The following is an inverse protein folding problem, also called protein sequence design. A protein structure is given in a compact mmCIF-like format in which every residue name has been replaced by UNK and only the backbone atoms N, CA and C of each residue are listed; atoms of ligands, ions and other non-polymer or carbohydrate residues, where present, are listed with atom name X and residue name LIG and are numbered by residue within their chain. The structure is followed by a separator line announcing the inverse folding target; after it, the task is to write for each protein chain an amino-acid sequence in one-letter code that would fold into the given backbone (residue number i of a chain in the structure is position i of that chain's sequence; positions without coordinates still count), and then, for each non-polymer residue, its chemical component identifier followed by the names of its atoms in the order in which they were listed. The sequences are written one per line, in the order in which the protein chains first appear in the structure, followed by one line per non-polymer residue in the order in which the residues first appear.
data_IF_685181374747
#
_entry.id   IF_685181374747
#
_cell.length_a   1.000
_cell.length_b   1.000
_cell.length_c   1.000
_cell.angle_alpha   90.00
_cell.angle_beta   90.00
_cell.angle_gamma   90.00
#
_symmetry.space_group_name_H-M   'P 1'
#
loop_
_entity.id
_entity.type
_entity.pdbx_description
1 polymer ?
#
# COMPACT_ATOMS: atom_id res chain seq x y z
N UNK A 1 9.73 9.39 -32.20
CA UNK A 1 8.63 10.16 -30.93
C UNK A 1 9.50 11.27 -30.46
N UNK A 2 8.73 12.31 -29.86
CA UNK A 2 8.84 14.00 -29.37
C UNK A 2 9.53 13.29 -28.37
N UNK A 3 11.11 13.90 -28.22
CA UNK A 3 11.67 14.20 -26.57
C UNK A 3 11.05 14.22 -25.28
N UNK A 4 11.32 13.45 -24.30
CA UNK A 4 10.57 14.30 -22.80
C UNK A 4 10.01 15.52 -22.86
N UNK A 5 11.61 16.27 -22.64
CA UNK A 5 11.64 17.99 -22.67
C UNK A 5 10.05 18.38 -24.10
N UNK A 6 10.82 18.19 -25.32
CA UNK A 6 9.52 18.72 -25.92
C UNK A 6 7.69 18.41 -26.10
N UNK A 7 7.69 17.06 -24.90
CA UNK A 7 6.29 16.76 -24.67
C UNK A 7 5.82 17.04 -23.40
N UNK A 8 6.71 17.99 -22.66
CA UNK A 8 6.26 18.56 -21.20
C UNK A 8 6.19 20.20 -21.81
N UNK A 9 6.81 20.71 -22.78
CA UNK A 9 7.02 22.02 -23.27
C UNK A 9 5.56 22.00 -24.20
N UNK A 10 4.94 20.93 -24.95
CA UNK A 10 4.02 20.73 -25.65
C UNK A 10 2.42 20.36 -24.72
N UNK A 11 2.45 19.81 -23.31
CA UNK A 11 1.45 20.06 -22.50
C UNK A 11 1.55 21.63 -21.65
N UNK A 12 2.59 22.38 -21.30
CA UNK A 12 2.90 23.41 -21.22
C UNK A 12 1.45 24.62 -22.00
N UNK A 13 2.26 24.40 -23.09
CA UNK A 13 1.66 25.11 -24.20
C UNK A 13 0.25 24.95 -24.66
N UNK A 14 -0.33 24.08 -24.97
CA UNK A 14 -1.59 23.31 -25.35
C UNK A 14 -2.54 23.35 -24.32
N UNK A 15 -2.45 22.65 -22.86
CA UNK A 15 -2.87 22.59 -21.52
C UNK A 15 -3.02 23.82 -20.69
N UNK A 16 -1.89 24.31 -20.82
CA UNK A 16 -1.92 25.48 -19.78
C UNK A 16 -2.16 27.15 -20.36
N UNK A 17 -1.98 27.23 -21.51
CA UNK A 17 -1.92 28.42 -22.61
C UNK A 17 -0.59 28.96 -22.23
N UNK A 18 0.25 28.55 -21.28
CA UNK A 18 1.28 29.32 -21.51
C UNK A 18 2.06 29.72 -22.62
N UNK A 19 2.30 31.10 -23.00
CA UNK A 19 2.68 32.08 -24.17
C UNK A 19 1.70 31.77 -25.23
N UNK A 20 0.37 31.64 -24.81
CA UNK A 20 -1.08 32.21 -25.56
C UNK A 20 -1.48 32.92 -25.02
N UNK A 21 -2.87 33.46 -25.36
CA UNK A 21 -3.69 33.67 -24.82
C UNK A 21 -4.28 33.19 -23.56
N UNK A 22 -4.46 34.69 -22.22
CA UNK A 22 -4.76 34.10 -21.17
C UNK A 22 -6.39 33.45 -21.05
N UNK A 23 -6.38 31.56 -20.18
CA UNK A 23 -7.83 31.29 -20.28
C UNK A 23 -8.19 31.95 -19.46
N UNK A 24 -9.60 32.61 -19.15
CA UNK A 24 -10.16 32.82 -18.01
C UNK A 24 -10.95 32.17 -17.13
N UNK A 25 -10.56 30.79 -17.18
CA UNK A 25 -11.36 29.63 -16.13
C UNK A 25 -10.10 29.01 -15.17
N UNK A 26 -9.31 29.57 -15.92
CA UNK A 26 -7.80 29.14 -15.10
C UNK A 26 -8.32 29.43 -13.44
N UNK A 27 -8.62 30.44 -12.58
CA UNK A 27 -8.00 31.21 -11.29
C UNK A 27 -9.27 29.96 -10.57
N UNK A 28 -10.68 29.62 -11.28
CA UNK A 28 -11.68 28.83 -10.69
C UNK A 28 -11.30 27.56 -10.85
N UNK A 29 -10.01 27.06 -11.72
CA UNK A 29 -9.25 26.02 -11.68
C UNK A 29 -8.02 26.19 -10.44
N UNK A 30 -7.46 26.92 -10.16
CA UNK A 30 -6.61 27.34 -9.15
C UNK A 30 -7.50 27.26 -7.71
N UNK A 31 -8.35 27.55 -7.48
CA UNK A 31 -9.27 27.51 -6.34
C UNK A 31 -9.68 26.33 -6.36
N UNK A 32 -10.24 25.72 -7.13
CA UNK A 32 -10.66 24.37 -7.37
C UNK A 32 -9.35 23.46 -6.32
N UNK A 33 -8.44 23.42 -7.36
CA UNK A 33 -7.12 22.60 -7.31
C UNK A 33 -6.52 22.97 -5.76
N UNK A 34 -6.95 23.62 -5.02
CA UNK A 34 -6.36 24.75 -3.99
C UNK A 34 -7.51 23.96 -2.71
N UNK A 35 -8.45 24.21 -2.63
CA UNK A 35 -9.69 23.46 -2.25
C UNK A 35 -9.59 22.29 -2.32
N UNK A 36 -9.31 21.60 -3.08
CA UNK A 36 -9.44 20.40 -3.14
C UNK A 36 -8.32 19.56 -2.25
N UNK A 37 -6.96 20.22 -2.73
CA UNK A 37 -5.80 20.03 -2.04
C UNK A 37 -6.08 20.17 -0.68
N UNK A 38 -6.81 20.95 -0.20
CA UNK A 38 -6.81 21.75 1.41
C UNK A 38 -7.82 20.95 2.08
N UNK A 39 -9.12 20.86 1.41
CA UNK A 39 -9.99 19.75 1.83
C UNK A 39 -9.97 18.15 2.37
N UNK A 40 -9.27 17.72 0.99
CA UNK A 40 -8.91 16.41 1.39
C UNK A 40 -8.07 16.10 1.92
N UNK A 41 -6.88 16.70 2.66
CA UNK A 41 -5.84 16.84 3.23
C UNK A 41 -5.90 17.85 4.46
N UNK A 42 -6.54 17.96 5.21
CA UNK A 42 -7.29 19.15 5.95
C UNK A 42 -7.11 18.44 7.28
N UNK A 43 -6.66 17.19 7.70
CA UNK A 43 -6.92 16.51 8.87
C UNK A 43 -5.43 15.82 9.23
N UNK A 44 -4.55 16.44 10.16
CA UNK A 44 -3.19 14.96 10.26
C UNK A 44 -3.72 13.91 10.28
N UNK A 45 -4.75 13.55 9.89
CA UNK A 45 -5.52 11.76 9.85
C UNK A 45 -5.03 11.54 8.70
N UNK A 46 -4.84 12.83 7.23
CA UNK A 46 -4.53 12.08 6.00
C UNK A 46 -2.86 11.81 6.07
N UNK A 47 -1.74 12.44 6.80
CA UNK A 47 -0.73 12.65 6.89
C UNK A 47 -0.37 11.52 7.34
N UNK A 48 -0.57 10.78 8.10
CA UNK A 48 -0.58 9.45 8.77
C UNK A 48 -0.52 8.33 7.68
N UNK A 49 -1.34 8.83 6.18
CA UNK A 49 -1.28 7.19 5.44
C UNK A 49 -0.43 8.21 3.96
N UNK A 50 0.35 8.82 4.12
CA UNK A 50 0.69 9.60 2.99
C UNK A 50 1.87 8.03 1.96
N UNK A 51 2.68 7.70 3.16
CA UNK A 51 3.66 6.86 2.53
C UNK A 51 2.71 5.40 2.31
N UNK A 52 1.81 5.04 2.11
CA UNK A 52 0.96 4.19 2.41
C UNK A 52 0.75 3.88 0.72
N UNK A 53 0.14 5.56 0.44
CA UNK A 53 -0.54 6.49 -1.43
C UNK A 53 0.75 6.40 -1.96
N UNK A 54 2.47 6.22 -1.50
CA UNK A 54 3.15 6.25 -2.21
C UNK A 54 3.52 5.00 -2.55
N UNK A 55 3.04 4.04 -1.61
CA UNK A 55 3.44 2.36 -1.98
C UNK A 55 2.42 1.69 -3.03
N UNK A 56 1.07 2.61 -2.74
CA UNK A 56 -0.33 1.93 -4.14
C UNK A 56 -0.13 2.76 -5.06
N UNK A 57 1.18 3.79 -5.65
CA UNK A 57 1.20 4.77 -6.61
C UNK A 57 2.30 3.21 -7.32
N UNK A 58 3.41 2.78 -6.55
CA UNK A 58 4.37 1.97 -7.13
C UNK A 58 3.65 0.55 -7.30
N UNK A 59 2.57 -0.07 -6.29
CA UNK A 59 2.05 -0.96 -6.50
C UNK A 59 0.68 -1.07 -7.70
N UNK A 60 0.06 0.34 -8.59
CA UNK A 60 -0.41 0.25 -9.72
C UNK A 60 0.78 0.47 -10.81
N UNK A 61 1.91 0.60 -10.85
CA UNK A 61 3.04 0.63 -11.54
C UNK A 61 2.99 -1.36 -12.28
N UNK A 62 3.81 -0.56 -13.77
CA UNK A 62 4.43 -1.80 -14.48
C UNK A 62 5.49 -2.26 -14.66
N UNK A 63 5.80 -3.49 -14.43
CA UNK A 63 7.15 -3.93 -13.88
C UNK A 63 7.49 -5.15 -15.25
N UNK A 64 9.02 -5.36 -15.38
CA UNK A 64 9.43 -5.74 -16.80
C UNK A 64 9.17 -7.75 -16.28
N UNK A 65 9.06 -8.07 -17.07
CA UNK A 65 9.22 -9.60 -16.59
C UNK A 65 10.32 -10.23 -16.13
N UNK A 66 10.40 -10.81 -15.15
CA UNK A 66 11.58 -11.37 -14.20
C UNK A 66 12.09 -10.78 -13.57
N UNK A 67 11.91 -9.52 -13.42
CA UNK A 67 12.51 -8.26 -12.16
C UNK A 67 11.47 -8.61 -10.67
N UNK A 68 11.83 -8.79 -9.82
CA UNK A 68 11.41 -8.21 -8.36
C UNK A 68 11.00 -7.42 -8.14
N UNK A 69 9.74 -6.95 -8.29
CA UNK A 69 9.05 -5.16 -8.30
C UNK A 69 9.46 -4.83 -6.60
N UNK A 70 10.44 -3.24 -6.28
CA UNK A 70 10.67 -3.15 -4.86
C UNK A 70 10.36 -1.62 -5.23
N UNK A 71 10.41 -1.01 -3.35
CA UNK A 71 10.07 -0.29 -3.62
C UNK A 71 11.25 0.52 -2.32
N UNK A 72 11.97 1.89 -2.63
CA UNK A 72 13.07 2.31 -1.74
C UNK A 72 13.01 3.65 -1.04
N UNK A 73 12.60 3.62 0.25
CA UNK A 73 12.76 5.29 1.08
C UNK A 73 13.86 5.53 1.11
N UNK A 74 14.35 7.35 0.60
CA UNK A 74 15.49 7.23 1.62
C UNK A 74 15.28 8.89 2.13
N UNK A 75 15.17 8.97 3.31
CA UNK A 75 15.49 10.13 4.20
C UNK A 75 16.72 10.64 4.13
N UNK A 76 16.95 12.07 3.78
CA UNK A 76 18.14 12.31 4.01
C UNK A 76 18.57 13.92 4.40
N UNK A 77 19.30 14.06 5.35
CA UNK A 77 19.18 15.72 5.32
C UNK A 77 19.95 16.57 4.34
N UNK A 78 20.25 16.18 3.48
CA UNK A 78 20.52 16.94 2.06
C UNK A 78 19.62 17.40 1.50
N UNK A 79 20.52 18.75 1.17
CA UNK A 79 19.65 19.15 0.30
C UNK A 79 19.74 19.01 -0.92
N UNK A 80 19.18 18.44 -1.69
CA UNK A 80 20.00 17.63 -3.29
C UNK A 80 19.24 18.68 -4.17
N UNK A 81 18.51 19.26 -3.80
CA UNK A 81 17.53 20.56 -5.01
C UNK A 81 18.10 21.73 -4.50
N UNK A 82 19.02 22.36 -3.73
CA UNK A 82 18.93 23.14 -3.04
C UNK A 82 18.22 24.41 -3.07
N UNK A 83 16.69 24.16 -2.53
CA UNK A 83 15.83 24.59 -1.98
C UNK A 83 15.57 25.00 -0.96
N UNK A 84 16.52 25.38 -0.11
CA UNK A 84 16.92 24.62 1.72
C UNK A 84 15.66 24.36 2.44
N UNK A 85 15.29 23.11 2.11
CA UNK A 85 14.61 22.25 2.88
C UNK A 85 15.74 21.67 3.87
N UNK A 86 15.39 21.32 5.11
CA UNK A 86 16.57 20.78 6.24
C UNK A 86 16.03 19.02 6.02
N UNK A 87 15.25 18.21 5.34
CA UNK A 87 15.27 17.33 4.75
C UNK A 87 14.89 16.57 3.58
N UNK A 88 15.52 15.78 2.72
CA UNK A 88 15.11 15.54 1.38
C UNK A 88 14.39 13.59 1.57
N UNK A 89 13.27 13.32 1.51
CA UNK A 89 12.71 12.07 0.91
C UNK A 89 12.89 11.56 -0.75
N UNK A 90 13.96 11.06 -1.09
CA UNK A 90 14.16 10.08 -1.56
C UNK A 90 12.67 8.63 -2.18
N UNK A 91 12.14 8.45 -3.14
CA UNK A 91 11.33 7.40 -3.42
C UNK A 91 12.22 6.46 -4.70
N UNK A 92 12.66 5.48 -4.65
CA UNK A 92 12.87 4.70 -5.72
C UNK A 92 12.10 3.58 -5.80
N UNK A 93 11.71 3.42 -7.27
CA UNK A 93 10.65 2.38 -7.68
C UNK A 93 11.41 2.06 -9.44
N UNK A 94 11.75 0.57 -9.24
CA UNK A 94 12.53 -0.35 -10.33
C UNK A 94 11.29 -0.91 -11.34
N UNK A 95 10.02 0.17 -11.65
CA UNK A 95 9.20 -0.11 -12.48
C UNK A 95 9.77 0.36 -14.15
N UNK A 96 8.89 0.21 -15.23
CA UNK A 96 9.41 0.42 -16.43
C UNK A 96 9.55 1.77 -16.94
N UNK A 97 8.83 3.00 -15.97
CA UNK A 97 8.63 4.11 -15.77
C UNK A 97 7.84 4.61 -16.31
N UNK A 98 7.55 6.20 -16.16
CA UNK A 98 6.56 6.93 -16.84
C UNK A 98 6.32 6.98 -18.08
N UNK A 99 5.46 6.55 -18.93
CA UNK A 99 4.75 6.93 -19.92
C UNK A 99 4.31 8.56 -20.10
N UNK A 100 4.22 8.90 -21.71
CA UNK A 100 3.70 10.13 -21.82
C UNK A 100 1.86 10.14 -21.39
N UNK A 101 1.39 9.20 -21.12
CA UNK A 101 0.11 9.59 -20.66
C UNK A 101 0.05 9.30 -19.17
N UNK A 102 0.75 8.90 -18.78
CA UNK A 102 0.97 9.15 -17.16
C UNK A 102 1.30 10.90 -16.81
N UNK A 103 2.15 11.43 -17.32
CA UNK A 103 2.75 12.41 -17.24
C UNK A 103 1.67 13.53 -17.39
N UNK A 104 1.06 13.20 -18.73
CA UNK A 104 -0.65 13.65 -19.14
C UNK A 104 -1.65 13.78 -17.82
N UNK A 105 -1.97 13.01 -17.58
CA UNK A 105 -2.29 12.59 -15.93
C UNK A 105 -2.43 12.56 -14.49
N UNK A 106 -0.72 13.00 -14.30
CA UNK A 106 -0.58 13.80 -13.28
C UNK A 106 -0.40 15.53 -13.62
N UNK A 107 -0.53 15.73 -14.54
CA UNK A 107 -0.74 17.30 -15.17
C UNK A 107 -2.27 17.22 -15.36
N UNK A 108 -3.54 16.20 -14.55
CA UNK A 108 -4.75 16.53 -14.77
C UNK A 108 -5.60 16.55 -13.56
N UNK A 109 -6.42 17.26 -13.44
CA UNK A 109 -7.63 17.16 -12.45
C UNK A 109 -8.85 16.51 -12.47
N UNK A 110 -8.95 15.64 -10.95
CA UNK A 110 -10.37 14.55 -11.19
C UNK A 110 -9.97 13.25 -12.39
N UNK A 111 -9.22 13.63 -13.41
CA UNK A 111 -9.25 12.38 -14.24
C UNK A 111 -8.24 11.52 -14.13
N UNK A 112 -8.29 10.15 -13.68
CA UNK A 112 -7.68 9.12 -13.67
C UNK A 112 -7.33 7.99 -14.45
N UNK A 113 -6.28 7.78 -15.20
CA UNK A 113 -6.27 6.51 -16.06
C UNK A 113 -6.79 5.46 -15.43
N UNK A 114 -7.05 5.24 -14.32
CA UNK A 114 -7.23 3.85 -13.48
C UNK A 114 -8.94 3.80 -12.87
N UNK A 115 -9.75 4.71 -13.70
CA UNK A 115 -11.25 4.91 -13.40
C UNK A 115 -11.69 3.68 -13.64
N UNK A 116 -12.44 2.92 -13.40
CA UNK A 116 -13.42 1.68 -14.03
C UNK A 116 -12.26 0.34 -14.12
N UNK A 117 -10.75 0.40 -13.54
CA UNK A 117 -10.04 -1.01 -13.53
C UNK A 117 -10.20 -1.45 -12.29
N UNK A 118 -10.58 -1.36 -11.67
CA UNK A 118 -10.69 -2.03 -10.40
C UNK A 118 -10.33 -3.73 -10.36
N UNK A 119 -11.27 -4.52 -11.29
CA UNK A 119 -10.98 -6.20 -11.47
C UNK A 119 -9.53 -6.18 -12.27
N UNK A 120 -8.55 -5.04 -12.31
CA UNK A 120 -7.11 -5.05 -11.98
C UNK A 120 -6.36 -5.19 -11.20
N UNK A 121 -7.41 -4.87 -9.83
CA UNK A 121 -6.21 -4.24 -8.64
C UNK A 121 -5.92 -2.52 -8.37
N UNK A 122 -6.37 -1.80 -9.48
CA UNK A 122 -5.95 -0.53 -9.31
C UNK A 122 -7.22 0.29 -8.16
N UNK A 123 -6.08 0.70 -7.40
CA UNK A 123 -6.04 1.83 -6.13
C UNK A 123 -6.97 2.95 -6.15
N UNK A 124 -6.04 3.94 -7.44
CA UNK A 124 -6.19 5.27 -7.20
C UNK A 124 -7.03 5.71 -8.31
N UNK A 125 -8.33 5.95 -7.52
CA UNK A 125 -9.35 6.39 -8.38
C UNK A 125 -9.53 7.65 -8.92
N UNK A 126 -9.78 8.41 -8.04
CA UNK A 126 -9.87 9.71 -7.46
C UNK A 126 -8.78 10.89 -8.79
N UNK A 127 -7.98 10.27 -8.93
CA UNK A 127 -6.83 11.30 -9.76
C UNK A 127 -6.28 12.20 -9.28
N UNK A 128 -6.02 11.98 -7.75
CA UNK A 128 -5.34 13.02 -6.49
C UNK A 128 -4.60 12.36 -6.04
N UNK A 129 -4.38 11.00 -6.00
CA UNK A 129 -3.34 10.37 -5.22
C UNK A 129 -1.70 10.98 -5.20
N UNK A 130 -1.47 11.24 -6.96
CA UNK A 130 -0.08 11.92 -6.46
C UNK A 130 -0.08 13.39 -5.83
N UNK A 131 -1.35 14.05 -5.92
CA UNK A 131 -1.15 15.44 -5.05
C UNK A 131 -1.08 15.30 -3.85
N UNK A 132 -1.38 14.35 -3.09
CA UNK A 132 -0.77 13.82 -1.74
C UNK A 132 0.32 14.59 -1.41
N UNK A 133 1.12 14.66 -1.92
CA UNK A 133 2.87 14.52 -2.16
C UNK A 133 2.86 16.30 -1.41
N UNK A 134 2.21 16.94 -1.72
CA UNK A 134 1.96 18.26 -1.34
C UNK A 134 2.04 18.46 0.17
N UNK A 135 1.73 17.66 0.64
CA UNK A 135 0.98 17.60 2.26
C UNK A 135 2.23 17.57 3.08
N UNK A 136 3.85 17.17 2.09
CA UNK A 136 4.89 17.29 2.83
C UNK A 136 6.04 17.91 2.16
N UNK A 137 5.69 18.57 0.46
CA UNK A 137 6.81 18.99 -0.51
C UNK A 137 6.18 20.16 -0.94
N UNK A 138 6.92 21.52 -0.57
CA UNK A 138 6.07 21.98 -1.82
C UNK A 138 6.59 22.28 -3.38
N UNK A 139 7.67 21.68 -3.71
CA UNK A 139 8.03 21.18 -4.78
C UNK A 139 8.58 19.57 -5.07
N UNK A 140 7.83 18.85 -5.53
CA UNK A 140 7.81 17.92 -6.15
C UNK A 140 8.95 17.15 -7.23
N UNK A 141 9.73 16.42 -6.82
CA UNK A 141 10.28 16.30 -8.87
C UNK A 141 10.12 14.70 -9.22
N UNK A 142 9.89 14.84 -10.28
CA UNK A 142 10.33 13.46 -11.02
C UNK A 142 11.12 13.00 -11.64
N UNK A 143 11.97 12.06 -12.11
CA UNK A 143 13.22 11.62 -12.52
C UNK A 143 12.72 10.22 -13.44
N UNK A 144 12.08 10.20 -14.70
CA UNK A 144 11.49 8.58 -15.10
C UNK A 144 11.88 8.75 -16.23
N UNK A 145 12.32 7.90 -17.46
CA UNK A 145 12.43 7.49 -18.51
C UNK A 145 12.77 8.77 -19.85
N UNK A 146 13.96 9.53 -18.86
CA UNK A 146 14.35 11.40 -19.49
C UNK A 146 13.49 12.23 -19.20
N UNK A 147 12.23 11.83 -18.31
CA UNK A 147 11.52 13.06 -17.90
C UNK A 147 12.47 13.52 -16.68
N UNK A 148 12.57 14.80 -16.83
CA UNK A 148 13.14 15.93 -15.68
C UNK A 148 11.75 16.92 -15.27
N UNK A 149 11.08 16.50 -14.38
CA UNK A 149 10.04 17.67 -14.36
C UNK A 149 10.25 17.41 -12.98
N UNK A 150 9.77 19.10 -12.65
CA UNK A 150 9.16 19.37 -11.01
C UNK A 150 7.59 20.09 -11.05
N UNK A 151 7.06 20.02 -10.19
CA UNK A 151 5.45 20.68 -9.64
C UNK A 151 5.50 21.80 -8.36
N UNK A 152 5.24 22.80 -8.74
CA UNK A 152 5.29 23.31 -7.66
C UNK A 152 3.95 24.20 -7.07
N UNK A 153 3.68 24.19 -5.38
CA UNK A 153 2.50 24.23 -5.13
C UNK A 153 2.21 26.05 -5.21
N UNK A 154 3.41 26.36 -5.20
CA UNK A 154 2.86 28.45 -5.70
C UNK A 154 2.36 28.34 -6.87
N UNK A 155 1.02 29.57 -7.34
CA UNK A 155 1.07 29.77 -8.28
C UNK A 155 2.03 30.15 -9.73
N UNK A 156 2.06 29.48 -10.80
CA UNK A 156 3.02 29.61 -12.17
C UNK A 156 2.92 31.36 -12.37
N UNK A 157 4.06 32.08 -12.23
CA UNK A 157 3.58 33.60 -12.93
C UNK A 157 2.57 33.48 -14.26
N UNK A 158 3.16 32.55 -14.95
CA UNK A 158 2.33 32.88 -16.23
C UNK A 158 1.05 32.38 -16.57
N UNK A 159 0.65 31.50 -15.81
CA UNK A 159 -0.91 30.73 -15.97
C UNK A 159 -1.55 30.89 -14.52
N UNK A 160 -1.18 31.43 -13.70
CA UNK A 160 -1.61 31.62 -11.93
C UNK A 160 -2.20 29.87 -11.37
N UNK A 161 -1.59 28.99 -11.84
CA UNK A 161 -1.71 27.59 -11.49
C UNK A 161 -0.31 26.64 -10.64
N UNK A 162 -0.88 26.34 -10.01
CA UNK A 162 -0.26 25.62 -9.56
C UNK A 162 0.13 24.11 -9.11
N UNK A 163 0.31 23.24 -8.15
CA UNK A 163 0.00 21.50 -7.84
C UNK A 163 0.08 20.84 -9.57
N UNK A 164 -0.54 21.31 -10.65
CA UNK A 164 -0.51 20.70 -11.83
C UNK A 164 0.35 20.82 -13.10
N UNK A 165 0.88 22.35 -13.07
CA UNK A 165 1.88 22.72 -14.05
C UNK A 165 3.08 21.94 -14.11
N UNK A 166 3.50 21.22 -15.08
CA UNK A 166 4.79 20.65 -15.00
C UNK A 166 5.92 21.59 -15.50
N UNK A 167 7.15 21.66 -14.48
CA UNK A 167 8.27 22.48 -14.98
C UNK A 167 9.65 21.47 -15.50
N UNK A 168 9.99 22.10 -16.61
CA UNK A 168 11.14 20.91 -16.48
C UNK A 168 12.77 21.87 -15.91
N UNK A 169 13.11 20.71 -15.34
CA UNK A 169 14.47 21.19 -14.27
C UNK A 169 15.63 20.81 -15.14
N UNK A 170 16.01 22.36 -15.69
CA UNK A 170 17.67 22.37 -15.91
C UNK A 170 18.60 21.77 -15.26
N UNK A 171 19.86 21.39 -15.10
CA UNK A 171 20.63 21.38 -14.24
C UNK A 171 20.64 20.46 -13.23
N UNK A 172 20.20 20.85 -11.90
CA UNK A 172 20.47 20.47 -10.88
C UNK A 172 19.46 19.78 -10.18
N UNK A 173 19.36 18.42 -9.68
CA UNK A 173 20.53 17.69 -8.85
C UNK A 173 21.05 17.42 -10.45
N UNK A 174 22.62 16.68 -10.79
CA UNK A 174 23.02 15.72 -11.63
C UNK A 174 22.62 14.77 -10.96
N UNK A 175 21.90 13.95 -12.23
CA UNK A 175 21.92 12.17 -12.14
C UNK A 175 22.89 11.82 -10.92
N UNK A 176 24.53 12.08 -10.91
CA UNK A 176 25.45 11.58 -10.15
C UNK A 176 25.02 11.99 -8.73
N UNK A 177 24.15 13.44 -8.18
CA UNK A 177 24.00 13.64 -7.03
C UNK A 177 22.93 12.54 -6.13
N UNK A 178 22.37 12.38 -7.15
CA UNK A 178 20.80 10.95 -7.31
C UNK A 178 21.60 9.82 -6.36
N UNK A 179 22.34 9.71 -7.33
CA UNK A 179 23.46 8.16 -7.22
C UNK A 179 24.54 8.27 -5.75
N UNK A 180 25.03 9.33 -5.35
CA UNK A 180 26.17 9.35 -4.14
C UNK A 180 25.29 9.22 -2.95
N UNK A 181 23.55 9.32 -3.25
CA UNK A 181 22.67 9.17 -2.09
C UNK A 181 21.92 7.78 -2.43
N UNK A 182 21.62 7.20 -3.24
CA UNK A 182 21.27 5.70 -3.63
C UNK A 182 22.52 4.93 -3.30
N UNK A 183 23.33 4.77 -4.29
CA UNK A 183 24.74 3.86 -3.76
C UNK A 183 25.74 4.39 -5.44
N UNK A 184 26.68 4.87 -4.60
CA UNK A 184 27.60 5.25 -5.49
C UNK A 184 27.98 4.34 -6.92
N UNK A 185 28.10 2.92 -6.38
CA UNK A 185 28.05 1.52 -7.30
C UNK A 185 27.21 1.47 -7.70
N UNK A 186 25.53 1.59 -7.73
CA UNK A 186 24.33 0.91 -8.37
C UNK A 186 23.84 1.55 -9.11
N UNK A 187 22.99 0.47 -10.07
CA UNK A 187 22.42 1.60 -11.30
C UNK A 187 20.78 2.09 -10.25
N UNK A 188 20.79 3.58 -11.13
CA UNK A 188 19.44 4.01 -10.20
C UNK A 188 18.14 3.09 -10.60
N UNK A 189 17.53 2.84 -9.79
CA UNK A 189 15.86 2.55 -10.27
C UNK A 189 15.45 3.42 -11.58
N UNK A 190 14.82 2.95 -12.27
CA UNK A 190 13.98 3.48 -13.23
C UNK A 190 13.73 4.50 -13.08
N UNK A 191 12.32 4.53 -12.05
CA UNK A 191 11.84 5.71 -11.76
C UNK A 191 12.13 6.75 -10.46
N UNK A 192 12.11 7.71 -10.05
CA UNK A 192 13.28 8.33 -8.64
C UNK A 192 11.98 9.57 -8.29
N UNK A 193 11.85 9.61 -7.34
CA UNK A 193 10.80 10.78 -7.01
C UNK A 193 11.69 11.44 -5.46
N UNK A 194 11.62 13.09 -5.82
CA UNK A 194 12.43 13.68 -4.96
C UNK A 194 11.68 14.30 -4.52
N UNK A 195 11.65 14.55 -2.40
CA UNK A 195 10.62 15.06 -1.97
C UNK A 195 11.40 16.41 -1.18
N UNK A 196 11.70 17.41 -1.21
CA UNK A 196 12.21 18.43 -0.45
C UNK A 196 11.45 18.81 0.58
N UNK A 197 10.98 18.14 1.84
CA UNK A 197 10.30 17.79 2.94
C UNK A 197 10.41 19.57 3.52
N UNK A 198 8.92 19.95 3.63
CA UNK A 198 8.57 21.09 4.64
C UNK A 198 8.95 21.09 6.27
N UNK A 199 9.48 21.94 6.54
CA UNK A 199 10.29 21.72 7.89
C UNK A 199 9.55 20.98 9.04
N UNK A 200 8.40 21.44 8.96
CA UNK A 200 7.26 20.61 10.20
C UNK A 200 7.09 20.01 9.91
N UNK A 201 7.16 18.92 8.84
CA UNK A 201 7.04 18.21 8.42
C UNK A 201 7.76 16.72 8.48
N UNK A 202 9.12 17.01 8.92
CA UNK A 202 10.39 16.28 8.70
C UNK A 202 10.14 14.95 9.72
N UNK A 203 10.20 15.46 11.50
CA UNK A 203 9.72 14.03 12.29
C UNK A 203 8.52 13.84 11.74
N UNK A 204 7.35 13.75 11.10
CA UNK A 204 6.33 13.06 11.31
C UNK A 204 6.34 11.90 10.30
N UNK A 205 7.27 12.12 9.33
CA UNK A 205 7.61 11.86 8.02
C UNK A 205 8.45 10.57 8.28
N UNK A 206 9.57 10.72 9.07
CA UNK A 206 10.21 9.90 9.97
C UNK A 206 9.71 9.11 11.11
N UNK A 207 8.74 9.28 12.00
CA UNK A 207 7.94 8.70 12.70
C UNK A 207 7.42 7.71 12.05
N UNK A 208 6.53 7.83 10.54
CA UNK A 208 5.80 7.17 9.65
C UNK A 208 6.44 6.21 9.26
N UNK A 209 7.77 6.41 8.94
CA UNK A 209 8.56 5.66 7.69
C UNK A 209 8.92 3.91 8.83
N UNK A 210 8.90 4.75 9.71
CA UNK A 210 9.20 3.52 10.93
C UNK A 210 8.20 2.79 11.54
N UNK A 211 7.19 3.50 11.54
CA UNK A 211 5.93 2.43 11.70
C UNK A 211 5.62 1.91 10.11
N UNK A 212 6.59 1.01 9.50
CA UNK A 212 6.10 0.58 8.04
C UNK A 212 5.64 -1.35 8.71
N UNK A 213 4.22 -1.73 8.91
CA UNK A 213 4.26 -2.68 8.99
C UNK A 213 4.68 -3.92 8.00
N UNK A 214 5.48 -4.91 8.31
CA UNK A 214 6.03 -6.17 7.51
C UNK A 214 4.59 -6.85 6.54
N UNK A 215 3.60 -7.03 7.41
CA UNK A 215 2.70 -7.41 6.83
C UNK A 215 1.48 -6.49 5.50
N UNK A 216 2.18 -5.52 5.31
CA UNK A 216 1.82 -4.59 4.21
C UNK A 216 1.63 -5.63 2.82
N UNK A 217 2.51 -6.27 2.93
CA UNK A 217 2.96 -6.65 1.27
C UNK A 217 2.55 -7.84 1.24
N UNK A 218 2.29 -8.59 2.15
CA UNK A 218 0.96 -9.78 2.35
C UNK A 218 -0.05 -9.56 1.52
N UNK A 219 -0.46 -8.26 1.23
CA UNK A 219 -1.79 -8.12 0.16
C UNK A 219 -1.23 -6.90 -1.18
N UNK A 220 0.18 -6.63 -1.23
CA UNK A 220 0.27 -6.22 -2.71
C UNK A 220 0.29 -7.30 -3.30
N UNK A 221 -0.05 -7.56 -4.44
CA UNK A 221 0.04 -7.76 -5.80
C UNK A 221 1.28 -8.00 -6.14
N UNK A 222 2.32 -7.04 -6.67
CA UNK A 222 3.46 -6.71 -7.39
C UNK A 222 4.45 -6.73 -6.07
N UNK A 223 4.46 -5.64 -6.00
CA UNK A 223 5.74 -5.32 -4.82
C UNK A 223 6.06 -6.41 -3.73
N UNK A 224 7.11 -6.96 -4.06
CA UNK A 224 8.01 -7.88 -3.39
C UNK A 224 8.73 -7.17 -2.15
N UNK A 225 9.40 -6.62 -2.37
CA UNK A 225 10.04 -5.84 -1.57
C UNK A 225 10.01 -4.27 -1.12
N UNK A 226 10.27 -3.97 0.43
CA UNK A 226 9.41 -2.99 0.74
C UNK A 226 11.20 -2.57 1.74
N UNK A 227 11.80 -1.29 1.27
CA UNK A 227 13.13 -0.61 2.18
C UNK A 227 12.91 1.19 2.71
N UNK A 228 13.15 0.98 3.89
CA UNK A 228 13.06 2.53 4.32
C UNK A 228 14.78 2.14 4.65
N UNK A 229 15.50 3.97 4.40
CA UNK A 229 16.89 3.83 4.71
C UNK A 229 17.15 5.72 5.06
N UNK A 230 17.71 5.53 6.45
CA UNK A 230 17.80 7.07 6.32
C UNK A 230 19.53 7.17 6.06
N UNK A 231 19.51 8.63 5.54
CA UNK A 231 21.13 8.79 4.98
C UNK A 231 21.39 10.19 5.84
N UNK A 232 22.31 10.07 6.96
CA UNK A 232 23.04 11.05 7.52
C UNK A 232 24.25 11.42 7.28
N UNK A 233 24.46 12.69 7.86
CA UNK A 233 25.93 12.98 7.50
C UNK A 233 26.84 12.01 8.31
N UNK A 234 26.53 11.97 9.32
CA UNK A 234 27.28 10.49 10.36
C UNK A 234 26.98 9.11 10.08
N UNK A 235 27.62 8.53 9.44
CA UNK A 235 26.71 7.21 8.82
C UNK A 235 26.30 6.13 9.72
N UNK A 236 26.87 6.69 11.29
CA UNK A 236 26.42 5.93 12.29
C UNK A 236 25.03 6.32 13.21
N UNK A 237 24.47 6.62 12.53
CA UNK A 237 23.06 7.46 12.38
C UNK A 237 21.94 6.70 11.38
N UNK A 238 22.65 6.14 10.53
CA UNK A 238 21.93 5.59 8.70
C UNK A 238 21.34 4.38 9.58
N UNK A 239 19.86 4.04 9.60
CA UNK A 239 19.20 3.84 9.91
C UNK A 239 18.65 2.47 8.50
N UNK A 240 18.82 1.09 8.27
CA UNK A 240 17.99 0.43 7.25
C UNK A 240 17.53 -0.50 7.82
N UNK A 241 15.96 -0.69 7.31
CA UNK A 241 14.84 -1.33 7.79
C UNK A 241 14.52 -2.19 6.67
N UNK A 242 14.58 -3.06 6.11
CA UNK A 242 13.35 -3.62 4.73
C UNK A 242 12.99 -5.00 5.03
N UNK A 243 11.67 -4.84 4.17
CA UNK A 243 10.93 -6.21 4.36
C UNK A 243 10.70 -6.74 3.17
N UNK A 244 10.84 -7.98 3.10
CA UNK A 244 10.55 -8.47 1.55
C UNK A 244 9.84 -9.78 1.60
N UNK A 245 9.53 -10.65 0.65
CA UNK A 245 8.74 -11.91 0.35
C UNK A 245 9.97 -12.84 0.35
N UNK A 246 10.04 -13.57 0.96
CA UNK A 246 11.28 -14.26 0.52
C UNK A 246 10.88 -15.91 -0.15
N UNK A 247 9.85 -16.20 0.27
CA UNK A 247 9.22 -17.32 -0.75
C UNK A 247 7.91 -17.27 -0.56
N UNK A 248 6.79 -17.59 -2.13
CA UNK A 248 5.42 -18.12 -2.33
C UNK A 248 5.74 -19.38 -2.88
N UNK A 249 4.84 -20.30 -2.06
CA UNK A 249 4.96 -21.55 -2.05
C UNK A 249 3.49 -22.10 -2.01
N UNK A 250 3.78 -23.79 -2.16
CA UNK A 250 2.23 -24.05 -2.03
C UNK A 250 0.84 -23.54 -2.03
N UNK A 251 0.91 -23.46 -3.40
CA UNK A 251 -0.12 -22.49 -4.60
C UNK A 251 -1.27 -23.94 -4.52
N UNK A 252 -2.63 -23.67 -4.14
CA UNK A 252 -3.34 -24.63 -4.62
C UNK A 252 -4.61 -23.83 -5.01
N UNK A 253 -5.41 -24.39 -6.09
CA UNK A 253 -6.82 -23.58 -6.28
C UNK A 253 -8.02 -24.86 -6.13
N UNK A 254 -8.69 -24.06 -5.47
CA UNK A 254 -10.49 -24.99 -4.91
C UNK A 254 -11.09 -24.52 -5.75
N UNK A 255 -11.79 -24.98 -6.84
CA UNK A 255 -13.15 -24.54 -7.80
C UNK A 255 -14.34 -24.71 -6.97
N UNK A 256 -14.63 -26.16 -5.92
CA UNK A 256 -15.41 -25.95 -5.72
C UNK A 256 -16.45 -24.75 -4.23
N UNK A 257 -14.85 -24.40 -3.81
CA UNK A 257 -15.34 -23.13 -2.76
C UNK A 257 -14.99 -21.67 -3.28
N UNK A 258 -14.42 -21.43 -4.30
CA UNK A 258 -13.80 -20.63 -5.12
C UNK A 258 -12.51 -19.81 -4.70
N UNK A 259 -11.76 -20.59 -3.93
CA UNK A 259 -10.50 -20.00 -3.30
C UNK A 259 -9.27 -20.83 -3.90
N UNK A 260 -8.86 -19.75 -3.17
CA UNK A 260 -6.69 -20.39 -3.65
C UNK A 260 -6.12 -20.26 -2.22
N UNK A 261 -5.16 -21.33 -1.91
CA UNK A 261 -4.13 -21.17 -0.49
C UNK A 261 -3.18 -21.11 -0.83
N UNK A 262 -1.97 -20.35 -0.42
CA UNK A 262 -0.64 -20.43 -0.92
C UNK A 262 -0.12 -20.20 0.51
N UNK A 263 1.22 -20.34 0.42
CA UNK A 263 1.86 -19.56 2.04
C UNK A 263 3.52 -18.49 1.20
N UNK A 264 3.05 -17.33 1.99
CA UNK A 264 4.08 -16.39 1.66
C UNK A 264 5.03 -16.43 2.73
N UNK A 265 6.04 -16.22 2.75
CA UNK A 265 7.50 -15.68 4.16
C UNK A 265 7.71 -14.58 3.68
N UNK A 266 8.15 -14.14 4.98
CA UNK A 266 8.28 -12.67 4.77
C UNK A 266 9.64 -12.40 6.10
N UNK A 267 10.50 -11.73 5.43
CA UNK A 267 11.71 -11.35 6.16
C UNK A 267 11.67 -9.63 6.63
N UNK A 268 12.11 -9.52 8.08
CA UNK A 268 12.66 -7.95 7.74
C UNK A 268 14.03 -8.08 8.80
N UNK A 269 14.64 -7.13 8.14
CA UNK A 269 15.72 -6.77 8.31
C UNK A 269 15.37 -5.33 9.46
N UNK A 270 16.29 -5.08 10.94
CA UNK A 270 16.78 -3.85 11.22
C UNK A 270 18.03 -3.62 11.82
N UNK A 271 18.39 -2.72 11.20
CA UNK A 271 19.82 -2.06 12.74
C UNK A 271 19.94 -2.94 14.10
N UNK A 272 21.12 -3.65 14.36
CA UNK A 272 21.26 -3.56 15.36
C UNK A 272 20.89 -5.07 16.26
N UNK A 273 20.10 -6.03 14.83
CA UNK A 273 19.99 -7.48 15.08
C UNK A 273 20.36 -8.08 14.89
N UNK A 274 21.18 -8.86 14.82
CA UNK A 274 22.02 -10.02 13.84
C UNK A 274 21.61 -11.23 13.43
N UNK A 275 19.93 -11.10 13.87
CA UNK A 275 18.99 -12.43 13.24
C UNK A 275 18.27 -11.18 12.94
N UNK A 276 18.32 -11.66 11.04
CA UNK A 276 16.97 -11.88 9.90
C UNK A 276 16.04 -12.61 11.11
N UNK A 277 14.52 -11.80 10.90
CA UNK A 277 13.56 -12.22 11.26
C UNK A 277 12.24 -12.69 10.27
N UNK A 278 12.35 -14.15 10.33
CA UNK A 278 11.08 -14.48 9.45
C UNK A 278 9.53 -15.10 9.90
N UNK A 279 8.74 -14.52 9.14
CA UNK A 279 7.60 -15.52 9.58
C UNK A 279 6.84 -15.81 8.16
N UNK A 280 6.55 -17.02 8.62
CA UNK A 280 5.72 -17.40 7.36
C UNK A 280 3.76 -17.45 7.73
N UNK A 281 3.31 -17.05 6.33
CA UNK A 281 1.32 -17.49 6.65
C UNK A 281 0.63 -17.72 5.51
N UNK A 282 0.10 -18.71 6.42
CA UNK A 282 -0.52 -19.25 5.45
C UNK A 282 -1.97 -18.38 4.86
N UNK A 283 -1.96 -18.26 3.64
CA UNK A 283 -3.27 -17.29 3.10
C UNK A 283 -4.14 -18.37 2.78
N UNK A 284 -5.09 -17.65 2.57
CA UNK A 284 -6.25 -18.35 2.20
C UNK A 284 -7.52 -17.09 1.84
N UNK A 285 -7.41 -17.12 0.13
CA UNK A 285 -8.66 -16.43 -0.89
C UNK A 285 -9.63 -16.83 -0.85
N UNK A 286 -10.61 -16.09 -0.71
CA UNK A 286 -12.25 -16.74 -1.27
C UNK A 286 -12.69 -15.94 -1.86
N UNK A 287 -13.42 -16.13 -3.06
CA UNK A 287 -14.76 -15.18 -3.30
C UNK A 287 -15.63 -15.48 -3.29
N UNK A 288 -16.93 -14.38 -2.75
CA UNK A 288 -17.91 -14.48 -2.80
C UNK A 288 -18.76 -13.73 -3.34
N UNK A 289 -20.25 -14.03 -3.88
CA UNK A 289 -20.82 -12.82 -4.30
C UNK A 289 -21.30 -11.91 -3.52
N UNK A 290 -22.12 -10.94 -4.15
CA UNK A 290 -22.49 -9.29 -3.55
C UNK A 290 -23.44 -9.82 -3.84
N UNK A 291 -23.87 -10.03 -2.40
CA UNK A 291 -25.77 -9.97 -2.51
C UNK A 291 -26.19 -8.45 -2.38
N UNK A 292 -27.59 -8.78 -3.22
CA UNK A 292 -27.90 -7.39 -3.45
C UNK A 292 -28.33 -6.38 -2.35
N UNK A 293 -28.84 -6.78 -1.18
CA UNK A 293 -28.48 -6.17 -0.28
C UNK A 293 -27.66 -4.84 0.12
N UNK A 294 -26.25 -5.93 0.37
CA UNK A 294 -25.01 -5.13 0.25
C UNK A 294 -24.52 -4.21 -0.72
N UNK A 295 -25.04 -4.02 -1.71
CA UNK A 295 -24.77 -3.44 -2.66
C UNK A 295 -24.66 -1.51 -2.31
N UNK A 296 -23.84 -1.24 -2.79
CA UNK A 296 -23.14 0.53 -2.32
C UNK A 296 -23.15 1.28 -3.63
N UNK A 297 -23.58 2.43 -3.80
CA UNK A 297 -23.06 3.42 -5.01
C UNK A 297 -21.50 3.42 -5.46
N UNK A 298 -20.74 3.37 -4.64
CA UNK A 298 -19.05 3.55 -5.00
C UNK A 298 -19.07 1.90 -5.41
N UNK A 299 -19.72 1.08 -5.27
CA UNK A 299 -18.84 -0.19 -5.86
C UNK A 299 -20.08 -1.20 -6.81
N UNK A 300 -20.89 -0.12 -7.00
CA UNK A 300 -21.95 -1.27 -8.03
C UNK A 300 -21.24 -1.95 -9.08
N UNK A 301 -20.39 -1.69 -9.81
CA UNK A 301 -19.71 -2.45 -10.50
C UNK A 301 -18.77 -3.88 -10.16
N UNK A 302 -18.83 -4.11 -8.88
CA UNK A 302 -18.60 -4.95 -8.07
C UNK A 302 -19.22 -5.65 -7.73
N UNK A 303 -19.21 -7.28 -8.03
CA UNK A 303 -20.11 -8.34 -8.32
C UNK A 303 -19.64 -9.46 -7.40
N UNK A 304 -18.58 -9.54 -6.95
CA UNK A 304 -17.54 -10.65 -5.86
C UNK A 304 -17.16 -9.83 -5.03
N UNK A 305 -17.15 -10.39 -3.75
CA UNK A 305 -15.99 -9.81 -2.73
C UNK A 305 -14.78 -10.81 -2.57
N UNK A 306 -13.64 -10.35 -2.66
CA UNK A 306 -12.49 -10.93 -2.13
C UNK A 306 -12.10 -10.84 -0.84
N UNK A 307 -12.12 -11.97 -0.18
CA UNK A 307 -11.66 -11.82 1.09
C UNK A 307 -10.34 -12.95 1.11
N UNK A 308 -9.39 -12.21 2.15
CA UNK A 308 -8.37 -13.24 2.25
C UNK A 308 -8.00 -13.30 3.97
N UNK A 309 -7.66 -14.16 4.26
CA UNK A 309 -7.24 -14.70 5.79
C UNK A 309 -5.87 -15.08 5.80
N UNK A 310 -4.87 -14.12 6.66
CA UNK A 310 -3.77 -15.16 7.12
C UNK A 310 -3.21 -15.05 8.20
N UNK A 311 -2.79 -16.10 8.28
CA UNK A 311 -2.40 -17.08 9.40
C UNK A 311 -0.94 -16.95 9.51
N UNK A 312 -0.60 -16.50 10.64
CA UNK A 312 1.06 -16.08 11.19
C UNK A 312 1.70 -17.47 11.12
N UNK A 313 2.26 -17.91 10.99
CA UNK A 313 3.04 -19.54 11.35
C UNK A 313 4.16 -19.77 12.73
N UNK A 314 4.56 -18.45 12.32
CA UNK A 314 5.82 -18.24 14.07
C UNK A 314 5.17 -16.75 14.69
N UNK A 315 5.60 -16.03 15.49
CA UNK A 315 5.44 -14.73 16.47
C UNK A 315 5.29 -13.76 14.65
N UNK A 316 4.71 -12.85 15.05
CA UNK A 316 4.59 -11.89 13.89
C UNK A 316 4.81 -10.86 13.53
N UNK A 317 5.82 -10.47 12.87
CA UNK A 317 6.83 -8.95 12.71
C UNK A 317 6.70 -8.17 13.40
N UNK A 318 6.74 -7.98 14.94
CA UNK A 318 5.84 -6.81 14.91
C UNK A 318 7.21 -5.88 15.90
N UNK A 319 7.65 -5.01 15.08
CA UNK A 319 8.58 -4.26 14.81
C UNK A 319 8.38 -3.42 16.22
N UNK A 320 7.93 -3.75 17.80
CA UNK A 320 7.52 -2.99 18.43
C UNK A 320 5.88 -2.83 18.51
N UNK A 321 5.02 -2.97 17.41
CA UNK A 321 3.80 -1.98 17.30
C UNK A 321 2.46 -3.03 16.94
N UNK A 322 1.53 -2.44 17.85
CA UNK A 322 0.54 -3.32 17.91
C UNK A 322 0.18 -3.68 16.51
N UNK A 323 -0.14 -5.17 16.52
CA UNK A 323 -0.02 -5.83 14.62
C UNK A 323 -1.85 -5.74 14.31
N UNK A 324 -2.19 -4.82 13.29
CA UNK A 324 -3.57 -4.60 13.08
C UNK A 324 -3.98 -6.28 12.64
N UNK A 325 -5.35 -6.05 12.58
CA UNK A 325 -6.20 -7.53 12.31
C UNK A 325 -7.36 -6.98 11.42
N UNK A 326 -7.29 -6.23 10.52
CA UNK A 326 -8.01 -6.00 9.55
C UNK A 326 -7.16 -5.04 8.66
N UNK A 327 -7.11 -5.23 7.04
CA UNK A 327 -6.58 -4.43 5.90
C UNK A 327 -7.39 -4.18 5.14
N UNK A 328 -7.40 -3.27 4.36
CA UNK A 328 -8.42 -2.89 3.53
C UNK A 328 -7.42 -2.36 2.24
N UNK A 329 -6.44 -3.28 1.67
CA UNK A 329 -5.16 -3.27 0.81
C UNK A 329 -3.80 -2.57 1.70
N UNK A 330 -4.34 -1.85 2.81
CA UNK A 330 -3.45 -1.49 3.42
C UNK A 330 -4.09 -1.56 5.13
N UNK A 331 -2.54 -1.68 6.31
CA UNK A 331 -3.57 -1.84 7.45
C UNK A 331 -4.14 -0.90 8.21
N UNK A 332 -5.11 -1.07 8.99
CA UNK A 332 -5.73 -0.58 9.66
C UNK A 332 -5.41 -0.34 10.97
N UNK A 333 -5.76 0.36 11.98
CA UNK A 333 -5.43 0.76 13.31
C UNK A 333 -6.36 0.16 14.12
N UNK A 334 -6.70 -1.19 13.45
CA UNK A 334 -8.18 -2.01 14.40
C UNK A 334 -7.22 -2.90 15.11
N UNK A 335 -7.41 -3.33 15.85
CA UNK A 335 -7.02 -4.95 17.10
C UNK A 335 -8.16 -5.33 17.37
N UNK A 336 -8.15 -6.22 16.59
CA UNK A 336 -9.35 -7.46 16.38
C UNK A 336 -8.94 -8.51 17.34
N UNK A 337 -7.95 -8.82 18.12
CA UNK A 337 -7.97 -10.20 19.04
C UNK A 337 -8.20 -11.25 18.19
N UNK A 338 -8.26 -11.30 16.83
CA UNK A 338 -7.84 -12.49 16.07
C UNK A 338 -6.49 -13.02 16.08
N UNK A 339 -6.42 -14.21 15.89
CA UNK A 339 -5.15 -15.10 15.73
C UNK A 339 -4.70 -14.96 14.30
N UNK A 340 -5.56 -14.35 13.30
CA UNK A 340 -5.41 -14.41 12.23
C UNK A 340 -5.82 -12.59 11.33
N UNK A 341 -4.93 -12.50 10.05
CA UNK A 341 -5.67 -11.21 9.85
C UNK A 341 -6.73 -11.10 8.89
N UNK A 342 -7.69 -10.39 8.63
CA UNK A 342 -8.29 -10.59 7.53
C UNK A 342 -8.33 -8.68 6.56
N UNK A 343 -8.18 -9.81 5.42
CA UNK A 343 -7.96 -8.03 4.09
C UNK A 343 -9.23 -8.57 3.40
N UNK A 344 -10.11 -7.55 3.21
CA UNK A 344 -10.99 -7.46 2.19
C UNK A 344 -10.88 -5.92 1.21
N UNK A 345 -11.86 -5.60 0.68
CA UNK A 345 -12.02 -4.30 0.30
C UNK A 345 -13.60 -3.29 1.05
N UNK A 346 -12.54 -3.27 2.27
CA UNK A 346 -14.03 -2.42 2.65
C UNK A 346 -13.42 -0.71 2.94
N UNK A 347 -14.74 -0.45 3.31
CA UNK A 347 -15.07 1.00 3.57
C UNK A 347 -14.51 1.00 4.53
N UNK A 348 -13.73 2.58 4.17
CA UNK A 348 -13.02 2.83 5.62
C UNK A 348 -13.59 4.16 5.96
N UNK A 349 -13.30 4.54 7.31
CA UNK A 349 -13.94 5.71 7.98
C UNK A 349 -13.05 6.85 7.09
N UNK A 350 -13.80 8.17 6.91
CA UNK A 350 -12.83 9.66 6.55
C UNK A 350 -11.30 9.37 7.04
N UNK A 351 -11.17 8.87 8.57
CA UNK A 351 -9.91 8.76 8.90
C UNK A 351 -9.14 7.70 8.12
N UNK A 352 -9.69 6.55 7.46
CA UNK A 352 -8.99 5.53 7.33
C UNK A 352 -8.37 4.23 7.99
N UNK A 353 -8.27 5.22 9.53
CA UNK A 353 -7.96 4.09 10.29
C UNK A 353 -9.05 2.89 11.45
N UNK A 354 -10.14 3.00 10.39
CA UNK A 354 -11.18 2.42 11.08
C UNK A 354 -12.40 1.67 9.93
N UNK A 355 -12.39 0.41 9.74
CA UNK A 355 -14.03 0.34 8.65
C UNK A 355 -15.07 0.60 9.19
N UNK A 356 -15.71 0.84 8.48
CA UNK A 356 -16.97 1.48 8.38
C UNK A 356 -18.04 0.64 8.90
N UNK A 357 -18.24 0.18 10.41
CA UNK A 357 -18.36 -0.74 10.94
C UNK A 357 -20.23 -1.11 11.05
N UNK A 358 -20.89 -0.24 10.64
CA UNK A 358 -22.35 0.30 10.32
C UNK A 358 -22.98 -0.11 8.78
N UNK A 359 -21.92 -0.10 7.79
CA UNK A 359 -22.07 0.29 6.50
C UNK A 359 -22.53 -1.11 5.81
N UNK A 360 -23.22 -1.60 5.47
CA UNK A 360 -23.99 -2.83 5.02
C UNK A 360 -22.71 -3.36 3.97
N UNK A 361 -22.17 -2.87 3.26
CA UNK A 361 -20.72 -3.14 2.46
C UNK A 361 -20.18 -3.99 3.10
N UNK A 362 -19.79 -3.40 4.47
CA UNK A 362 -19.08 -4.00 5.40
C UNK A 362 -19.43 -5.26 6.26
N UNK A 363 -20.87 -5.43 6.78
CA UNK A 363 -21.39 -6.54 6.88
C UNK A 363 -21.61 -7.58 6.30
N UNK A 364 -21.63 -7.12 4.47
CA UNK A 364 -21.72 -8.76 3.74
C UNK A 364 -20.56 -8.76 3.69
N UNK A 365 -19.27 -8.59 3.88
CA UNK A 365 -18.26 -9.05 4.03
C UNK A 365 -17.46 -9.90 5.65
N UNK A 366 -18.37 -8.97 6.58
CA UNK A 366 -17.99 -9.66 8.05
C UNK A 366 -18.52 -10.75 7.79
N UNK A 367 -20.43 -10.83 7.26
CA UNK A 367 -20.99 -11.99 7.55
C UNK A 367 -20.19 -13.37 6.83
N UNK A 368 -19.19 -13.50 5.68
CA UNK A 368 -18.44 -14.34 4.67
C UNK A 368 -17.50 -14.70 5.56
N UNK A 369 -16.78 -13.45 6.50
CA UNK A 369 -15.36 -13.81 7.59
C UNK A 369 -15.75 -15.42 7.88
N UNK A 370 -16.97 -16.10 8.83
CA UNK A 370 -17.11 -16.94 9.29
C UNK A 370 -16.88 -18.25 8.21
N UNK A 371 -17.37 -18.10 7.26
CA UNK A 371 -17.28 -19.28 5.98
C UNK A 371 -16.17 -19.39 5.24
N UNK A 372 -15.45 -18.18 5.34
CA UNK A 372 -14.16 -18.24 4.60
C UNK A 372 -12.75 -18.68 5.99
N UNK A 373 -13.21 -18.56 7.06
CA UNK A 373 -12.17 -19.03 8.44
C UNK A 373 -12.29 -21.07 7.97
N UNK A 374 -13.93 -21.27 8.19
CA UNK A 374 -14.22 -22.90 8.23
C UNK A 374 -13.09 -23.58 7.18
N UNK A 375 -13.26 -22.90 6.36
CA UNK A 375 -12.78 -23.59 4.57
C UNK A 375 -11.54 -23.71 4.83
N UNK A 376 -10.49 -22.05 5.05
CA UNK A 376 -9.71 -22.29 5.62
C UNK A 376 -8.83 -23.11 6.54
N UNK A 377 -9.70 -23.04 7.52
CA UNK A 377 -9.21 -23.82 8.86
C UNK A 377 -9.47 -25.54 8.86
N UNK A 378 -10.41 -26.00 8.41
CA UNK A 378 -10.40 -27.24 7.57
C UNK A 378 -9.37 -27.68 6.84
N UNK A 379 -8.88 -26.93 5.48
CA UNK A 379 -7.96 -27.11 4.56
C UNK A 379 -6.50 -27.48 5.41
N UNK A 380 -6.40 -26.35 6.65
CA UNK A 380 -5.41 -26.39 7.28
C UNK A 380 -4.86 -27.84 7.72
N UNK A 381 -6.13 -27.75 8.76
CA UNK A 381 -5.96 -29.48 9.22
C UNK A 381 -6.10 -30.37 8.94
N UNK A 382 -6.76 -30.50 7.57
CA UNK A 382 -6.62 -31.70 6.29
C UNK A 382 -5.50 -31.78 5.89
N UNK A 383 -4.76 -30.73 5.52
CA UNK A 383 -3.21 -31.01 5.20
C UNK A 383 -2.51 -31.60 6.00
N UNK A 384 -2.61 -31.35 7.35
CA UNK A 384 -2.08 -31.92 8.18
C UNK A 384 -2.26 -33.90 8.83
N UNK A 385 -3.25 -34.25 7.98
CA UNK A 385 -3.53 -35.84 8.20
C UNK A 385 -2.81 -36.41 8.28
N UNK A 386 -1.42 -36.70 7.42
CA UNK A 386 -0.71 -37.06 7.55
C UNK A 386 0.76 -36.85 8.30
N UNK A 387 0.48 -35.22 8.72
CA UNK A 387 1.51 -34.84 9.82
C UNK A 387 1.60 -35.14 11.12
N UNK A 388 2.81 -34.61 11.64
CA UNK A 388 2.71 -35.68 13.15
C UNK A 388 1.91 -34.53 13.89
N UNK A 389 1.11 -35.21 15.24
CA UNK A 389 0.12 -34.24 16.01
C UNK A 389 0.81 -33.39 16.83
N UNK A 390 1.86 -32.84 16.37
CA UNK A 390 2.24 -31.57 16.84
C UNK A 390 1.96 -30.50 16.00
N UNK A 391 1.79 -30.79 14.44
CA UNK A 391 1.53 -29.49 13.65
C UNK A 391 0.23 -28.73 13.91
N UNK A 392 -0.90 -30.45 14.67
CA UNK A 392 -2.24 -29.54 14.82
C UNK A 392 -2.30 -28.36 15.88
N UNK A 393 -1.48 -29.12 16.67
CA UNK A 393 -1.07 -27.60 18.16
C UNK A 393 -1.54 -26.62 17.21
N UNK A 394 -0.32 -26.27 17.23
CA UNK A 394 -0.74 -25.14 16.18
C UNK A 394 -1.18 -24.17 15.18
N UNK A 395 -2.12 -25.39 14.55
CA UNK A 395 -3.47 -24.95 13.70
C UNK A 395 -4.36 -24.57 14.94
N UNK A 396 -4.41 -24.87 15.57
CA UNK A 396 -5.60 -25.08 16.88
C UNK A 396 -5.54 -23.41 17.52
N UNK A 397 -4.09 -23.18 17.25
CA UNK A 397 -4.00 -21.55 18.04
C UNK A 397 -4.64 -20.24 17.12
N UNK A 398 -5.03 -21.02 16.18
CA UNK A 398 -5.42 -19.97 14.93
C UNK A 398 -7.07 -19.70 15.71
N UNK A 399 -8.12 -20.75 16.52
CA UNK A 399 -8.50 -20.74 17.08
C UNK A 399 -9.21 -19.63 17.86
N UNK A 400 -10.50 -18.12 17.38
CA UNK A 400 -10.32 -16.97 17.73
C UNK A 400 -11.19 -17.00 19.16
N UNK A 401 -10.31 -17.20 20.07
CA UNK A 401 -10.89 -17.45 21.64
C UNK A 401 -11.24 -15.70 22.21
N UNK A 402 -10.23 -14.74 21.79
CA UNK A 402 -10.28 -13.67 22.65
C UNK A 402 -11.46 -12.61 22.15
N UNK A 403 -11.95 -11.89 23.32
CA UNK A 403 -13.09 -10.78 22.89
C UNK A 403 -12.34 -9.70 22.40
N UNK A 404 -13.19 -9.11 21.15
CA UNK A 404 -12.79 -7.78 20.59
C UNK A 404 -13.68 -6.94 21.08
N UNK A 405 -12.75 -5.59 21.55
CA UNK A 405 -13.79 -4.22 22.00
C UNK A 405 -14.67 -4.02 20.55
N UNK A 406 -14.54 -4.34 19.70
CA UNK A 406 -15.60 -4.30 18.82
C UNK A 406 -17.02 -4.91 18.56
N UNK A 407 -17.99 -5.20 18.69
CA UNK A 407 -19.43 -5.82 18.79
C UNK A 407 -19.36 -6.86 17.82
N UNK A 408 -18.98 -6.07 16.11
CA UNK A 408 -19.36 -6.59 15.34
C UNK A 408 -18.62 -8.01 14.77
N UNK A 409 -17.00 -7.23 15.13
CA UNK A 409 -16.12 -8.64 15.19
C UNK A 409 -16.73 -9.62 16.84
N UNK A 410 -17.00 -9.25 17.53
CA UNK A 410 -17.43 -10.56 18.56
C UNK A 410 -18.31 -11.49 17.87
N UNK A 411 -19.29 -10.74 17.02
CA UNK A 411 -20.65 -11.44 15.92
C UNK A 411 -20.02 -12.68 15.20
N UNK A 412 -19.02 -11.95 14.23
CA UNK A 412 -17.83 -13.17 13.50
C UNK A 412 -17.75 -13.87 14.51
N UNK A 413 -16.74 -13.81 15.87
CA UNK A 413 -16.37 -14.93 16.61
C UNK A 413 -17.46 -15.86 16.94
N UNK A 414 -18.75 -15.44 17.12
CA UNK A 414 -19.59 -16.32 17.74
C UNK A 414 -20.31 -17.45 16.53
N UNK A 415 -19.88 -16.99 14.74
CA UNK A 415 -20.60 -17.20 13.96
C UNK A 415 -19.46 -18.18 13.61
N UNK A 416 -18.20 -17.95 13.86
CA UNK A 416 -17.23 -19.14 13.63
C UNK A 416 -17.22 -20.32 14.64
N UNK A 417 -17.05 -19.99 15.86
CA UNK A 417 -17.73 -20.92 17.00
C UNK A 417 -18.78 -21.26 16.50
N UNK A 418 -19.91 -21.19 16.05
CA UNK A 418 -21.00 -22.06 16.08
C UNK A 418 -20.93 -23.27 15.11
N UNK A 419 -19.91 -22.33 13.71
CA UNK A 419 -20.43 -23.16 12.29
C UNK A 419 -18.91 -24.70 12.94
N UNK A 420 -17.81 -24.09 13.32
CA UNK A 420 -17.04 -25.20 14.08
C UNK A 420 -17.61 -26.25 15.23
N UNK A 421 -18.38 -25.96 15.50
CA UNK A 421 -19.24 -27.25 16.42
C UNK A 421 -20.03 -28.11 15.55
N UNK A 422 -20.49 -27.86 14.14
CA UNK A 422 -21.19 -28.60 13.13
C UNK A 422 -19.93 -29.38 11.81
N UNK A 423 -18.52 -28.44 12.05
CA UNK A 423 -17.60 -29.41 11.41
C UNK A 423 -16.86 -30.59 12.23
N UNK A 424 -16.37 -31.70 11.65
CA UNK A 424 -15.78 -32.86 11.75
C UNK A 424 -14.10 -32.58 11.64
N UNK A 425 -13.36 -31.64 12.68
CA UNK A 425 -12.27 -31.21 12.26
C UNK A 425 -11.40 -31.75 13.16
N UNK A 426 -11.78 -32.32 14.17
CA UNK A 426 -10.92 -33.01 15.18
C UNK A 426 -10.36 -34.40 14.95
N UNK A 427 -9.15 -34.61 14.64
CA UNK A 427 -9.10 -36.73 14.53
C UNK A 427 -9.13 -36.92 15.97
N UNK A 428 -10.54 -37.47 15.93
CA UNK A 428 -10.77 -38.44 17.58
C UNK A 428 -9.93 -39.89 17.17
N UNK A 429 -8.94 -39.96 17.53
CA UNK A 429 -8.34 -41.51 17.66
C UNK A 429 -9.44 -41.76 18.56
N UNK A 430 -10.12 -42.53 17.74
CA UNK A 430 -11.52 -43.20 18.09
C UNK A 430 -10.51 -44.76 18.84
N UNK A 431 -10.37 -44.51 20.17
CA UNK A 431 -9.94 -45.62 21.08
C UNK A 431 -10.27 -46.88 20.78
N UNK A 432 -10.44 -47.50 19.74
CA UNK A 432 -11.23 -48.82 19.44
C UNK A 432 -9.86 -49.87 19.64
N UNK A 433 -9.42 -49.58 20.23
CA UNK A 433 -7.62 -50.41 19.96
C UNK A 433 -7.49 -51.36 21.67
N UNK A 434 -8.76 -50.86 22.49
CA UNK A 434 -8.37 -51.34 23.74
C UNK A 434 -9.43 -52.09 24.58
N UNK A 435 -10.29 -52.62 23.43
CA UNK A 435 -11.36 -53.44 24.41
C UNK A 435 -10.90 -54.89 23.98
#
# INVERSE_FOLDING_TARGET
MATPRKHVEQITKTKFSIGGEPNPLIEDLHQATKHLSAELYSKDVHFFRYSLFLVYNAEDNEYLEGVDPSLEFVLTSRDIMGTGAPATLLIFNNEKGFSSKNIESICSVGRSTKKGNRKRGYIGEKGIGFKSVFLITAQPYIFSNGYQIRFTENPCPHCGLGYIVPEWVEGNPSLSDIKKVYDSGATLPTTTLILPLKPDKVKPVKDQLSKVHPEVLLFLSKIKCLSVREDNEDPRLNTVCAIAITSETNFVRRKNVDAESYTISLSAEENGDNSEKECSYYMWKQRFPVKEGNKVERRMDVEEWAITLAFPNQERLNRGMSSPGVYAFLPTEMVTNFPFIIHADFLLASSGETILLGDKWNQGILDCVSSAFINAFTSLVKMTEDAPVSSLSRMLAFLPLNRSSYANLNAVRESIRARLIEESIVPVEVLERFL
#
